data_IF_652015369325
#
_entry.id   IF_652015369325
#
_cell.length_a   1.000
_cell.length_b   1.000
_cell.length_c   1.000
_cell.angle_alpha   90.00
_cell.angle_beta   90.00
_cell.angle_gamma   90.00
#
_symmetry.space_group_name_H-M   'P 1'
#
loop_
_entity.id
_entity.type
_entity.pdbx_description
1 polymer ?
#
# COMPACT_ATOMS: atom_id res chain seq x y z
N UNK A 1 -11.08 11.48 0.94
CA UNK A 1 -11.75 9.68 1.09
C UNK A 1 -12.43 9.24 0.03
N UNK A 2 -12.95 10.01 -0.73
CA UNK A 2 -14.17 9.31 -2.29
C UNK A 2 -12.67 8.69 -2.97
N UNK A 3 -11.11 9.31 -2.91
CA UNK A 3 -10.23 8.97 -4.05
C UNK A 3 -9.72 7.51 -3.83
N UNK A 4 -9.74 7.01 -2.36
CA UNK A 4 -9.42 5.75 -2.40
C UNK A 4 -10.25 4.24 -2.89
N UNK A 5 -11.60 5.20 -2.86
CA UNK A 5 -12.79 3.78 -3.74
C UNK A 5 -12.22 3.44 -4.63
N UNK A 6 -11.73 4.39 -5.61
CA UNK A 6 -11.20 4.05 -6.66
C UNK A 6 -9.98 2.88 -7.31
N UNK A 7 -8.66 2.67 -6.26
CA UNK A 7 -8.08 1.76 -6.09
C UNK A 7 -8.58 0.62 -6.65
N UNK A 8 -7.88 0.08 -7.46
CA UNK A 8 -8.02 -1.02 -8.32
C UNK A 8 -6.40 -1.64 -8.87
N UNK A 9 -5.42 -1.88 -7.88
CA UNK A 9 -4.13 -2.59 -8.27
C UNK A 9 -4.09 -3.66 -7.32
N UNK A 10 -3.04 -4.70 -7.94
CA UNK A 10 -2.80 -5.69 -7.30
C UNK A 10 -2.17 -5.45 -6.18
N UNK A 11 -1.31 -4.52 -5.95
CA UNK A 11 0.06 -4.19 -5.00
C UNK A 11 -0.44 -2.93 -4.55
N UNK A 12 -1.92 -2.64 -4.53
CA UNK A 12 -2.49 -1.18 -3.19
C UNK A 12 -3.62 -1.92 -2.66
N UNK A 13 -3.45 -2.09 -1.76
CA UNK A 13 -4.55 -2.11 -0.58
C UNK A 13 -5.75 -1.99 -0.29
N UNK A 14 -6.79 -3.05 -0.96
CA UNK A 14 -8.38 -1.99 -0.81
C UNK A 14 -8.87 -1.62 0.25
N UNK A 15 -9.79 -0.34 -0.05
CA UNK A 15 -10.25 0.28 0.54
C UNK A 15 -11.44 0.25 0.45
N UNK A 16 -12.31 0.16 1.79
CA UNK A 16 -13.55 -0.87 1.64
C UNK A 16 -14.43 -0.01 2.17
N UNK A 17 -14.35 1.43 2.85
CA UNK A 17 -15.28 2.29 3.75
C UNK A 17 -14.41 3.18 4.54
N UNK A 18 -15.04 4.01 5.40
CA UNK A 18 -14.89 4.31 6.69
C UNK A 18 -16.35 4.56 7.22
N UNK A 19 -16.23 4.96 8.89
CA UNK A 19 -17.12 5.39 9.60
C UNK A 19 -16.26 6.48 10.73
N UNK A 20 -17.44 7.47 10.87
CA UNK A 20 -16.95 8.53 11.96
C UNK A 20 -18.08 8.29 13.18
N UNK A 21 -17.57 7.96 13.88
CA UNK A 21 -17.93 7.55 15.53
C UNK A 21 -17.44 8.69 16.91
N UNK A 22 -18.23 9.08 17.15
CA UNK A 22 -17.40 10.22 18.25
C UNK A 22 -16.34 11.21 17.70
N UNK A 23 -16.45 11.71 16.55
CA UNK A 23 -15.26 12.44 15.79
C UNK A 23 -13.70 11.62 15.80
N UNK A 24 -14.51 10.15 15.84
CA UNK A 24 -13.03 9.23 15.34
C UNK A 24 -13.08 8.88 13.82
N UNK A 25 -12.46 8.77 13.18
CA UNK A 25 -11.77 8.11 11.67
C UNK A 25 -12.04 6.78 11.38
N UNK A 26 -12.85 5.54 11.97
CA UNK A 26 -12.71 4.04 11.41
C UNK A 26 -12.14 3.96 10.22
N UNK A 27 -11.15 3.41 9.58
CA UNK A 27 -10.63 3.34 8.43
C UNK A 27 -11.08 1.45 8.08
N UNK A 28 -11.74 1.09 7.32
CA UNK A 28 -11.93 -0.58 6.54
C UNK A 28 -11.08 -0.77 5.42
N UNK A 29 -9.61 -1.59 5.60
CA UNK A 29 -8.75 -2.01 4.94
C UNK A 29 -9.26 -3.35 4.71
N UNK A 30 -8.16 -3.51 3.34
CA UNK A 30 -8.17 -5.09 3.39
C UNK A 30 -7.19 -5.80 4.41
N UNK A 31 -7.11 -6.76 5.00
CA UNK A 31 -6.20 -7.45 5.73
C UNK A 31 -5.32 -8.19 4.46
N UNK A 32 -3.91 -8.07 5.07
CA UNK A 32 -3.10 -9.08 4.19
C UNK A 32 -1.77 -10.00 5.17
N UNK A 33 -2.05 -11.14 4.55
CA UNK A 33 -0.74 -11.07 5.71
C UNK A 33 0.51 -11.14 4.94
N UNK A 34 2.00 -11.30 5.63
CA UNK A 34 3.15 -11.41 5.23
C UNK A 34 3.78 -10.45 6.01
N UNK A 35 3.45 -9.06 6.82
CA UNK A 35 3.48 -8.07 7.35
C UNK A 35 4.55 -7.45 7.12
N UNK A 36 5.20 -5.91 7.69
CA UNK A 36 5.73 -5.10 6.66
C UNK A 36 6.80 -5.84 5.85
N UNK A 37 7.26 -5.31 5.30
CA UNK A 37 8.96 -4.95 4.57
C UNK A 37 9.77 -4.88 5.34
N UNK A 38 10.03 -3.58 6.04
CA UNK A 38 10.86 -2.86 7.41
C UNK A 38 11.29 -4.60 8.48
N UNK A 39 10.41 -5.32 8.54
CA UNK A 39 10.12 -6.26 9.74
C UNK A 39 11.12 -7.80 9.06
N UNK A 40 11.20 -7.77 7.72
CA UNK A 40 11.84 -8.60 6.72
C UNK A 40 13.39 -7.91 6.48
N UNK A 41 13.23 -6.81 6.64
CA UNK A 41 15.06 -6.04 6.60
C UNK A 41 15.57 -6.18 7.95
N UNK A 42 14.85 -6.24 8.76
CA UNK A 42 15.26 -6.09 10.14
C UNK A 42 15.73 -7.82 10.61
N UNK A 43 14.75 -8.71 10.13
CA UNK A 43 15.02 -9.85 10.26
C UNK A 43 16.20 -10.80 9.86
N UNK A 44 16.51 -10.01 8.42
CA UNK A 44 16.92 -11.06 7.33
C UNK A 44 18.05 -9.90 7.10
N UNK A 45 18.50 -8.74 7.42
CA UNK A 45 19.14 -8.10 6.86
C UNK A 45 19.34 -7.60 5.04
N UNK A 46 20.17 -7.28 4.80
CA UNK A 46 20.42 -6.65 3.40
C UNK A 46 19.63 -8.16 2.68
N UNK A 47 18.25 -7.91 1.70
CA UNK A 47 17.93 -9.30 0.71
C UNK A 47 18.78 -8.78 -0.67
N UNK A 48 18.47 -10.46 -0.99
CA UNK A 48 19.15 -10.64 -2.55
C UNK A 48 18.69 -9.27 -3.41
N UNK A 49 19.40 -9.05 -4.45
CA UNK A 49 19.16 -8.18 -5.47
C UNK A 49 17.60 -8.39 -5.82
N UNK A 50 17.63 -9.53 -6.49
CA UNK A 50 16.74 -9.95 -7.55
C UNK A 50 15.38 -9.79 -6.28
N UNK A 51 15.08 -10.06 -5.42
CA UNK A 51 14.21 -9.82 -4.26
C UNK A 51 13.91 -8.55 -4.11
N UNK A 52 15.50 -7.67 -3.82
CA UNK A 52 14.61 -6.00 -3.75
C UNK A 52 13.88 -5.55 -5.07
N UNK A 53 15.08 -6.38 -5.74
CA UNK A 53 14.46 -5.60 -7.67
C UNK A 53 12.37 -6.20 -7.00
N UNK A 54 12.34 -7.09 -7.27
CA UNK A 54 11.22 -7.62 -6.95
C UNK A 54 9.99 -7.05 -6.30
N UNK A 55 10.24 -6.56 -5.67
CA UNK A 55 9.26 -5.32 -4.27
C UNK A 55 9.55 -3.76 -5.07
N UNK A 56 10.51 -3.56 -5.36
CA UNK A 56 10.62 -2.17 -6.44
C UNK A 56 10.21 -2.07 -7.68
N UNK A 57 9.91 -3.03 -8.63
CA UNK A 57 9.19 -3.61 -9.07
C UNK A 57 6.92 -3.09 -8.76
N UNK A 58 6.81 -3.69 -7.99
CA UNK A 58 5.67 -3.75 -7.13
C UNK A 58 5.56 -2.20 -6.96
N UNK A 59 6.47 -1.66 -5.99
CA UNK A 59 6.01 -0.38 -5.77
C UNK A 59 6.05 0.60 -7.31
N UNK A 60 6.92 0.67 -8.08
CA UNK A 60 7.11 1.26 -9.14
C UNK A 60 5.77 1.05 -9.67
N UNK A 61 5.14 -0.01 -10.43
CA UNK A 61 3.89 -0.44 -10.91
C UNK A 61 2.33 0.43 -9.77
N UNK A 62 2.28 -0.06 -8.60
CA UNK A 62 1.77 0.99 -7.45
C UNK A 62 1.26 2.20 -8.38
N UNK A 63 2.90 3.38 -7.98
CA UNK A 63 3.20 4.38 -8.08
C UNK A 63 2.70 5.04 -9.12
N UNK A 64 3.08 4.32 -10.35
CA UNK A 64 2.51 4.64 -11.99
C UNK A 64 1.63 4.44 -11.60
N UNK A 65 0.69 3.72 -11.32
CA UNK A 65 -1.30 3.76 -11.49
C UNK A 65 -1.83 4.73 -10.48
N UNK A 66 -1.24 5.50 -9.31
CA UNK A 66 -1.47 6.03 -8.94
C UNK A 66 -1.83 7.52 -9.44
N UNK A 67 -0.14 7.84 -9.89
CA UNK A 67 0.17 8.93 -10.66
C UNK A 67 -0.77 9.38 -11.98
N UNK A 68 -1.22 8.08 -12.42
CA UNK A 68 -2.40 7.88 -13.61
C UNK A 68 -3.23 8.64 -13.39
N UNK A 69 -3.77 8.31 -12.92
CA UNK A 69 -4.74 8.78 -11.71
C UNK A 69 -4.89 10.57 -11.29
N UNK A 70 -3.75 11.25 -11.23
CA UNK A 70 -3.25 12.13 -10.86
C UNK A 70 -3.55 12.87 -9.27
N UNK A 71 -3.11 11.32 -8.58
CA UNK A 71 -2.87 10.90 -7.26
C UNK A 71 -1.53 10.79 -6.74
N UNK A 72 -0.79 11.69 -5.89
CA UNK A 72 0.53 11.87 -5.53
C UNK A 72 0.34 11.17 -3.99
N UNK A 73 1.37 9.74 -3.24
CA UNK A 73 1.37 9.32 -2.36
C UNK A 73 2.41 10.10 -1.76
N UNK A 74 1.98 11.52 -0.64
CA UNK A 74 2.68 12.31 -0.14
C UNK A 74 2.95 11.88 1.32
N UNK A 75 3.43 10.61 1.41
CA UNK A 75 3.98 10.11 2.95
C UNK A 75 5.52 10.11 3.29
#
# INVERSE_FOLDING_TARGET
>A
INILQLFRHENIIQFYGCVEYDGTYYIYLECVAGGALLIKIERYGSLPEGVVQYFFKQLICEMAYIHSLDVVHRV
#
